data_IF_698123926880
#
_entry.id   IF_698123926880
#
_cell.length_a   1.000
_cell.length_b   1.000
_cell.length_c   1.000
_cell.angle_alpha   90.00
_cell.angle_beta   90.00
_cell.angle_gamma   90.00
#
_symmetry.space_group_name_H-M   'P 1'
#
loop_
_entity.id
_entity.type
_entity.pdbx_description
1 polymer ?
#
# COMPACT_ATOMS: atom_id res chain seq x y z
N UNK A 1 -41.92 -0.26 -3.20
CA UNK A 1 -41.99 -0.98 -2.51
C UNK A 1 -40.42 -1.17 -1.91
N UNK A 2 -40.47 -1.10 -0.58
CA UNK A 2 -38.88 -1.15 -0.21
C UNK A 2 -39.30 -2.62 0.84
N UNK A 3 -38.91 -3.29 0.47
CA UNK A 3 -38.82 -4.67 1.52
C UNK A 3 -37.78 -4.48 2.25
N UNK A 4 -38.01 -4.61 3.67
CA UNK A 4 -36.77 -4.42 4.51
C UNK A 4 -36.70 -6.16 4.47
N UNK A 5 -35.10 -5.33 4.12
CA UNK A 5 -33.70 -6.75 3.33
C UNK A 5 -33.11 -6.97 5.45
N UNK A 6 -33.82 -8.38 5.45
CA UNK A 6 -33.26 -8.86 6.73
C UNK A 6 -31.80 -8.84 6.85
N UNK A 7 -30.92 -8.44 8.21
CA UNK A 7 -29.80 -8.70 8.40
C UNK A 7 -28.98 -9.37 7.80
N UNK A 8 -29.23 -10.53 7.75
CA UNK A 8 -28.55 -11.62 6.82
C UNK A 8 -28.01 -11.35 5.15
N UNK A 9 -29.29 -10.89 4.49
CA UNK A 9 -29.31 -10.28 3.81
C UNK A 9 -27.85 -9.11 3.05
N UNK A 10 -28.02 -8.20 4.00
CA UNK A 10 -27.33 -7.35 3.96
C UNK A 10 -25.98 -7.66 3.82
N UNK A 11 -25.44 -8.55 5.25
CA UNK A 11 -24.43 -9.20 5.24
C UNK A 11 -23.93 -10.25 4.23
N UNK A 12 -24.94 -10.85 3.38
CA UNK A 12 -24.29 -11.23 2.10
C UNK A 12 -23.78 -10.33 1.37
N UNK A 13 -24.89 -9.53 1.00
CA UNK A 13 -24.27 -8.38 0.00
C UNK A 13 -23.65 -7.51 0.37
N UNK A 14 -23.12 -7.52 1.63
CA UNK A 14 -21.31 -5.86 1.83
C UNK A 14 -20.30 -7.16 1.62
N UNK A 15 -20.59 -8.80 2.17
CA UNK A 15 -19.39 -9.54 1.67
C UNK A 15 -18.98 -9.57 0.20
N UNK A 16 -20.20 -9.87 -0.58
CA UNK A 16 -19.97 -9.62 -1.97
C UNK A 16 -18.90 -8.65 -2.63
N UNK A 17 -19.23 -7.78 -1.80
CA UNK A 17 -18.80 -5.92 -2.01
C UNK A 17 -17.18 -5.75 -1.51
N UNK A 18 -16.72 -6.68 -0.95
CA UNK A 18 -15.82 -6.50 0.07
C UNK A 18 -14.24 -7.19 -1.08
N UNK A 19 -13.75 -6.22 -1.13
CA UNK A 19 -12.70 -6.58 -2.10
C UNK A 19 -11.84 -6.27 -1.41
N UNK A 20 -10.45 -7.45 -1.46
CA UNK A 20 -8.79 -6.73 -1.22
C UNK A 20 -7.98 -6.38 -1.76
N UNK A 21 -8.29 -5.97 -3.26
CA UNK A 21 -7.91 -5.54 -4.38
C UNK A 21 -7.36 -4.17 -4.04
N UNK A 22 -7.59 -2.98 -3.00
CA UNK A 22 -7.24 -1.97 -2.81
C UNK A 22 -6.07 -2.38 -2.17
N UNK A 23 -5.38 -2.99 -0.92
CA UNK A 23 -4.35 -3.46 0.37
C UNK A 23 -3.90 -4.25 -0.78
N UNK A 24 -4.35 -5.19 -1.87
CA UNK A 24 -2.94 -5.64 -2.42
C UNK A 24 -2.64 -5.07 -3.81
N UNK A 25 -2.94 -3.96 -4.01
CA UNK A 25 -2.84 -2.87 -4.63
C UNK A 25 -1.41 -2.41 -3.94
N UNK A 26 -2.16 -1.74 -2.71
CA UNK A 26 -0.43 -1.15 -1.83
C UNK A 26 0.64 -1.92 -1.42
N UNK A 27 0.38 -3.39 -1.27
CA UNK A 27 1.52 -4.03 -0.57
C UNK A 27 2.28 -4.12 -2.18
N UNK A 28 1.81 -3.99 -3.57
CA UNK A 28 2.51 -4.53 -4.57
C UNK A 28 3.19 -3.08 -4.96
N UNK A 29 2.86 -1.97 -4.66
CA UNK A 29 3.42 -0.56 -4.68
C UNK A 29 4.44 -0.42 -4.06
N UNK A 30 4.48 -0.93 -2.34
CA UNK A 30 5.16 -1.08 -1.37
C UNK A 30 6.62 -2.15 -1.91
N UNK A 31 6.31 -3.23 -2.29
CA UNK A 31 7.15 -4.18 -2.68
C UNK A 31 8.08 -3.35 -4.29
N UNK A 32 7.59 -2.78 -4.89
CA UNK A 32 8.28 -2.57 -6.20
C UNK A 32 8.96 -0.87 -5.72
N UNK A 33 9.19 -0.39 -4.48
CA UNK A 33 9.40 1.18 -4.42
C UNK A 33 10.55 0.46 -3.26
N UNK A 34 10.57 -0.36 -2.73
CA UNK A 34 11.56 -0.55 -1.50
C UNK A 34 12.19 -2.64 -1.94
N UNK A 35 13.39 -2.32 -2.04
CA UNK A 35 14.13 -3.41 -2.88
C UNK A 35 14.36 -4.41 -1.36
N UNK A 36 14.14 -4.01 -0.42
CA UNK A 36 14.65 -4.66 0.84
C UNK A 36 13.17 -5.70 1.00
N UNK A 37 12.17 -5.49 0.69
CA UNK A 37 10.98 -5.87 0.97
C UNK A 37 10.27 -6.71 -0.50
N UNK A 38 11.27 -6.34 -1.25
CA UNK A 38 11.13 -7.17 -3.00
C UNK A 38 10.72 -8.63 -2.61
N UNK A 39 9.79 -9.38 -3.01
CA UNK A 39 9.95 -10.99 -3.52
C UNK A 39 11.19 -11.34 -3.64
N UNK A 40 11.62 -12.22 -3.19
CA UNK A 40 12.84 -13.46 -3.55
C UNK A 40 12.56 -14.03 -5.15
N UNK A 41 13.64 -13.55 -5.82
CA UNK A 41 13.64 -14.05 -7.38
C UNK A 41 13.73 -15.78 -7.45
N UNK A 42 12.87 -16.62 -7.73
CA UNK A 42 13.78 -18.14 -7.98
C UNK A 42 13.68 -18.37 -9.48
N UNK A 43 15.04 -18.37 -9.70
CA UNK A 43 15.50 -18.97 -11.04
C UNK A 43 15.16 -20.28 -11.56
N UNK A 44 15.16 -20.81 -12.63
CA UNK A 44 14.63 -22.20 -12.70
C UNK A 44 15.72 -23.30 -12.49
N UNK A 45 16.94 -22.45 -12.30
CA UNK A 45 18.40 -23.35 -12.26
C UNK A 45 18.60 -23.78 -10.98
N UNK A 46 17.86 -22.86 -10.10
CA UNK A 46 17.73 -22.89 -8.52
C UNK A 46 17.55 -23.87 -7.48
N UNK A 47 16.39 -24.52 -8.12
CA UNK A 47 16.09 -26.18 -7.61
C UNK A 47 14.64 -25.75 -6.36
N UNK A 48 14.14 -24.99 -6.67
CA UNK A 48 13.42 -23.70 -5.55
C UNK A 48 14.11 -23.03 -4.22
N UNK A 49 15.31 -23.39 -4.49
CA UNK A 49 16.06 -22.40 -3.76
C UNK A 49 15.71 -20.61 -4.04
N UNK A 50 15.60 -20.10 -3.11
CA UNK A 50 15.51 -18.34 -3.05
C UNK A 50 16.71 -17.25 -2.58
N UNK A 51 16.89 -16.71 -4.07
CA UNK A 51 17.79 -15.54 -3.18
C UNK A 51 17.71 -14.42 -2.72
N UNK A 52 17.78 -14.59 -1.67
CA UNK A 52 17.88 -12.91 -0.51
C UNK A 52 18.32 -11.91 -0.61
N UNK A 53 18.87 -11.80 -1.84
CA UNK A 53 20.06 -10.68 -2.23
C UNK A 53 19.97 -9.32 -1.50
N UNK A 54 18.89 -8.80 -1.28
CA UNK A 54 18.18 -7.56 -0.66
C UNK A 54 17.73 -7.39 0.80
N UNK A 55 18.16 -8.19 1.49
CA UNK A 55 16.94 -8.40 2.70
C UNK A 55 17.91 -7.82 3.76
N UNK A 56 17.23 -6.84 4.49
CA UNK A 56 17.62 -5.93 5.62
C UNK A 56 18.82 -7.05 7.00
N UNK A 57 19.58 -6.72 7.10
CA UNK A 57 20.48 -7.71 8.14
C UNK A 57 19.83 -6.98 9.42
N UNK A 58 19.38 -5.68 9.56
CA UNK A 58 18.53 -5.61 10.79
C UNK A 58 17.11 -4.69 10.67
N UNK A 59 15.72 -5.59 10.94
CA UNK A 59 14.64 -5.40 11.31
C UNK A 59 14.16 -3.89 11.63
N UNK A 60 14.95 -3.52 11.65
CA UNK A 60 14.45 -1.76 12.62
C UNK A 60 14.55 -0.88 11.39
N UNK A 61 15.16 -1.53 10.18
CA UNK A 61 15.64 -0.59 8.98
C UNK A 61 14.28 -0.53 8.23
N UNK A 62 13.49 -1.72 8.16
CA UNK A 62 12.49 -2.10 7.20
C UNK A 62 11.44 -1.25 7.82
N UNK A 63 11.22 -1.20 9.41
CA UNK A 63 10.53 -0.12 9.86
C UNK A 63 10.43 1.41 9.91
N UNK A 64 11.81 1.90 9.76
CA UNK A 64 12.07 3.21 9.23
C UNK A 64 11.42 3.51 7.83
N UNK A 65 11.80 2.58 6.80
CA UNK A 65 11.84 2.58 5.45
C UNK A 65 9.99 2.69 5.17
N UNK A 66 9.50 1.76 6.01
CA UNK A 66 7.95 1.73 6.06
C UNK A 66 7.35 3.20 6.32
N UNK A 67 7.95 3.47 7.48
CA UNK A 67 7.36 5.01 8.22
C UNK A 67 7.76 6.16 6.98
N UNK A 68 8.75 6.28 6.46
CA UNK A 68 8.96 7.42 5.76
C UNK A 68 8.25 7.00 4.25
N UNK A 69 7.48 5.72 4.13
CA UNK A 69 7.15 5.05 2.81
C UNK A 69 5.38 5.77 2.83
N UNK A 70 4.79 5.51 4.04
CA UNK A 70 3.41 5.36 4.16
C UNK A 70 3.33 7.28 4.87
N UNK A 71 4.70 8.36 4.71
CA UNK A 71 3.95 9.40 5.07
C UNK A 71 4.12 10.25 3.29
N UNK A 72 5.40 9.43 2.57
CA UNK A 72 5.51 9.90 1.31
C UNK A 72 3.48 9.40 0.32
N UNK A 73 3.93 8.07 0.83
CA UNK A 73 2.29 7.38 -0.26
C UNK A 73 1.23 8.27 0.16
N UNK A 74 0.93 8.53 1.55
CA UNK A 74 -0.20 9.26 1.69
C UNK A 74 -0.25 11.21 1.50
N UNK A 75 0.68 11.91 1.78
CA UNK A 75 1.11 12.99 1.52
C UNK A 75 1.11 13.31 0.64
N UNK A 76 2.45 13.13 -0.20
CA UNK A 76 3.20 13.59 -1.07
C UNK A 76 2.87 12.52 -2.96
N UNK A 77 2.74 11.19 -2.72
CA UNK A 77 2.31 11.11 -3.96
C UNK A 77 0.92 10.91 -4.70
N UNK A 78 1.61 11.73 -5.58
CA UNK A 78 -0.21 11.88 -6.68
C UNK A 78 -0.72 10.36 -7.16
N UNK A 79 -1.63 10.02 -7.36
CA UNK A 79 -2.07 9.00 -8.07
C UNK A 79 -2.67 9.14 -9.73
N UNK A 80 -1.69 8.45 -10.67
CA UNK A 80 -1.71 8.63 -12.08
C UNK A 80 -3.04 8.89 -12.81
N UNK A 81 -4.35 7.83 -11.95
CA UNK A 81 -6.03 8.23 -12.10
C UNK A 81 -5.99 8.81 -11.13
N UNK A 82 -6.02 9.21 -10.07
CA UNK A 82 -6.80 10.41 -9.73
C UNK A 82 -6.11 11.92 -9.36
N UNK A 83 -5.35 11.83 -9.62
CA UNK A 83 -4.41 13.24 -9.65
C UNK A 83 -4.65 13.67 -8.37
N UNK A 84 -5.04 13.20 -7.52
CA UNK A 84 -4.99 13.13 -6.07
C UNK A 84 -4.21 12.78 -5.25
N UNK A 85 -3.72 13.24 -3.72
CA UNK A 85 -2.95 11.84 -3.06
C UNK A 85 -4.26 11.77 -2.40
N UNK A 86 -3.53 10.19 -1.76
CA UNK A 86 -4.73 9.20 -0.55
C UNK A 86 -5.45 10.50 0.66
N UNK A 87 -4.61 10.81 1.04
CA UNK A 87 -4.71 11.90 1.98
C UNK A 87 -5.79 12.60 1.73
N UNK A 88 -5.80 13.44 0.74
CA UNK A 88 -6.65 14.24 -0.22
C UNK A 88 -8.01 13.67 -0.16
N UNK A 89 -8.22 12.93 -1.14
CA UNK A 89 -9.23 11.56 -0.91
C UNK A 89 -9.50 11.50 -0.06
N UNK A 90 -9.29 10.99 1.40
CA UNK A 90 -9.97 11.40 2.70
C UNK A 90 -10.36 12.38 3.13
N UNK A 91 -10.16 13.13 2.37
CA UNK A 91 -10.24 15.03 3.45
C UNK A 91 -9.69 15.32 4.37
N UNK A 92 -8.51 14.87 4.81
CA UNK A 92 -7.10 14.95 5.51
C UNK A 92 -6.24 15.91 5.37
N UNK A 93 -5.99 16.28 3.77
CA UNK A 93 -5.13 17.21 3.17
C UNK A 93 -6.11 17.88 2.17
N UNK A 94 -5.87 19.43 2.01
CA UNK A 94 -6.27 20.17 0.72
C UNK A 94 -5.47 19.84 -0.27
N UNK A 95 -4.21 20.33 -0.45
CA UNK A 95 -3.06 19.84 -1.61
C UNK A 95 -1.96 18.40 -1.51
N UNK A 96 -1.36 18.14 -2.01
CA UNK A 96 -0.31 17.35 -2.29
C UNK A 96 0.77 18.24 -1.28
N UNK A 97 1.19 17.57 -0.05
CA UNK A 97 2.71 18.21 0.45
C UNK A 97 3.67 18.15 -0.21
N UNK A 98 4.17 19.16 0.07
CA UNK A 98 5.74 19.25 -0.82
C UNK A 98 7.07 17.91 0.01
N UNK A 99 7.98 17.83 -0.23
CA UNK A 99 8.73 16.97 0.35
C UNK A 99 9.82 17.56 0.81
N UNK A 100 10.44 18.68 0.40
CA UNK A 100 11.42 19.21 1.59
C UNK A 100 10.48 20.03 2.72
N UNK A 101 8.89 20.37 2.51
CA UNK A 101 8.46 20.44 4.17
C UNK A 101 8.45 19.54 5.32
N UNK A 102 8.17 18.21 4.87
CA UNK A 102 8.85 16.93 5.47
C UNK A 102 9.78 16.70 6.17
N UNK A 103 11.17 17.24 5.44
CA UNK A 103 12.19 16.66 5.28
C UNK A 103 12.92 18.07 6.91
N UNK A 104 12.37 19.38 6.18
CA UNK A 104 13.28 20.15 6.97
C UNK A 104 12.17 21.04 8.21
N UNK A 105 11.38 20.09 8.45
CA UNK A 105 10.63 20.39 9.76
C UNK A 105 11.32 19.92 11.25
#
# INVERSE_FOLDING_TARGET
MIIPLNIAQICIYLYLKATLKSTDRYFMQLRRMISLIERPISTASANQRRWHGYHAYNPNVIVKLLTIYRAYYNFVKVSDKHGTTPAQRLGLARAPADINSIIYF
#
